data_IF_556925905401
#
_entry.id   IF_556925905401
#
_cell.length_a   1.000
_cell.length_b   1.000
_cell.length_c   1.000
_cell.angle_alpha   90.00
_cell.angle_beta   90.00
_cell.angle_gamma   90.00
#
_symmetry.space_group_name_H-M   'P 1'
#
loop_
_entity.id
_entity.type
_entity.pdbx_description
1 polymer ?
#
# COMPACT_ATOMS: atom_id res chain seq x y z
N UNK A 1 5.46 9.88 17.82
CA UNK A 1 7.17 9.83 17.74
C UNK A 1 7.31 8.96 18.66
N UNK A 2 7.52 9.17 19.77
CA UNK A 2 8.26 8.46 20.81
C UNK A 2 7.60 7.19 20.60
N UNK A 3 6.29 6.46 20.50
CA UNK A 3 6.78 4.94 20.14
C UNK A 3 7.44 4.55 18.99
N UNK A 4 7.83 5.26 18.00
CA UNK A 4 8.42 4.92 16.78
C UNK A 4 9.78 5.00 17.26
N UNK A 5 10.67 5.53 18.21
CA UNK A 5 11.68 6.24 18.58
C UNK A 5 12.14 4.45 18.94
N UNK A 6 11.30 4.09 19.95
CA UNK A 6 11.07 2.98 20.55
C UNK A 6 11.30 1.83 20.13
N UNK A 7 10.70 1.55 19.17
CA UNK A 7 10.71 0.24 17.93
C UNK A 7 11.87 0.77 17.16
N UNK A 8 12.35 1.96 16.65
CA UNK A 8 13.82 1.87 16.46
C UNK A 8 14.88 1.20 17.11
N UNK A 9 14.67 1.76 18.67
CA UNK A 9 15.77 1.32 19.22
C UNK A 9 16.06 -0.56 19.33
N UNK A 10 14.98 -0.94 19.08
CA UNK A 10 14.42 -2.25 18.92
C UNK A 10 15.51 -2.74 17.78
N UNK A 11 15.46 -2.32 16.34
CA UNK A 11 16.45 -2.51 15.41
C UNK A 11 18.15 -3.05 15.60
N UNK A 12 18.67 -4.11 15.60
CA UNK A 12 19.50 -4.96 15.46
C UNK A 12 20.53 -4.06 15.01
N UNK A 13 21.83 -3.63 15.67
CA UNK A 13 23.00 -3.08 15.27
C UNK A 13 23.53 -3.98 14.13
N UNK A 14 24.01 -4.25 12.75
CA UNK A 14 24.78 -4.97 12.41
C UNK A 14 26.62 -4.38 12.54
N UNK A 15 26.56 -3.40 13.03
CA UNK A 15 28.10 -2.43 13.04
C UNK A 15 28.98 -3.57 14.10
N UNK A 16 30.20 -2.93 13.87
CA UNK A 16 30.87 -3.75 15.06
C UNK A 16 30.87 -2.04 16.12
N UNK A 17 31.72 -2.10 17.14
CA UNK A 17 31.39 -1.34 18.11
C UNK A 17 32.20 -0.51 17.77
N UNK A 18 33.37 -0.28 17.14
CA UNK A 18 34.58 0.75 16.55
C UNK A 18 33.94 1.40 15.64
N UNK A 19 32.44 0.82 15.44
CA UNK A 19 31.28 2.14 13.89
C UNK A 19 30.46 2.50 14.30
N UNK A 20 30.04 2.34 15.78
CA UNK A 20 29.02 2.42 16.75
C UNK A 20 29.27 3.98 17.20
N UNK A 21 29.69 4.99 16.56
CA UNK A 21 29.94 6.42 16.94
C UNK A 21 28.51 6.77 17.03
N UNK A 22 27.60 6.30 16.19
CA UNK A 22 26.17 6.92 16.71
C UNK A 22 25.37 5.88 16.61
N UNK A 23 23.98 5.88 17.92
CA UNK A 23 23.22 4.69 18.02
C UNK A 23 22.67 4.91 16.50
N UNK A 24 22.31 3.48 16.24
CA UNK A 24 21.66 3.11 14.89
C UNK A 24 20.62 3.65 14.86
N UNK A 25 19.41 3.99 15.83
CA UNK A 25 18.05 4.66 16.03
C UNK A 25 18.43 6.08 15.45
N UNK A 26 19.07 6.61 16.05
CA UNK A 26 19.51 7.85 15.77
C UNK A 26 20.17 8.15 13.97
N UNK A 27 20.55 7.17 13.64
CA UNK A 27 20.76 7.16 12.22
C UNK A 27 19.36 7.27 11.30
N UNK A 28 18.85 6.05 11.59
CA UNK A 28 17.44 5.88 11.40
C UNK A 28 16.62 7.49 11.60
N UNK A 29 16.52 7.53 12.49
CA UNK A 29 15.82 9.33 12.51
C UNK A 29 15.98 10.61 11.91
N UNK A 30 17.10 10.65 12.01
CA UNK A 30 17.54 11.08 10.63
C UNK A 30 17.49 11.13 9.45
N UNK A 31 17.15 9.82 9.05
CA UNK A 31 17.18 9.41 7.65
C UNK A 31 15.96 9.87 7.26
N UNK A 32 14.73 9.35 8.18
CA UNK A 32 12.87 9.75 8.56
C UNK A 32 12.96 10.85 8.38
N UNK A 33 13.56 12.04 9.22
CA UNK A 33 13.30 13.36 9.30
C UNK A 33 13.98 14.09 7.87
N UNK A 34 15.01 13.84 7.61
CA UNK A 34 15.36 14.39 6.27
C UNK A 34 14.43 14.02 5.44
N UNK A 35 14.43 13.15 5.26
CA UNK A 35 13.14 12.17 3.61
C UNK A 35 11.83 13.38 3.76
N UNK A 36 11.00 13.47 5.09
CA UNK A 36 9.94 13.88 5.01
C UNK A 36 10.20 15.71 5.29
N UNK A 37 11.41 15.85 4.88
CA UNK A 37 11.72 17.41 5.12
C UNK A 37 11.93 17.21 3.07
N UNK A 38 11.90 16.71 2.32
CA UNK A 38 12.24 16.49 0.87
C UNK A 38 13.74 16.27 0.75
N UNK A 39 14.82 15.93 1.51
CA UNK A 39 16.25 15.35 1.35
C UNK A 39 16.09 14.34 0.97
N UNK A 40 16.53 14.19 -0.26
CA UNK A 40 17.27 12.88 -0.91
C UNK A 40 18.64 12.11 -1.43
N UNK A 41 18.88 11.00 -0.92
CA UNK A 41 19.98 10.47 -1.23
C UNK A 41 20.29 10.10 -0.22
N UNK A 42 21.78 10.21 -0.28
CA UNK A 42 22.71 10.29 1.20
C UNK A 42 23.60 11.40 1.55
N UNK A 43 24.01 12.49 0.56
CA UNK A 43 24.67 13.12 0.32
C UNK A 43 23.85 14.30 1.05
N UNK A 44 22.55 14.61 0.32
CA UNK A 44 21.48 15.65 0.66
C UNK A 44 21.43 15.15 2.34
N UNK A 45 21.18 14.03 3.19
CA UNK A 45 20.83 13.59 4.30
C UNK A 45 21.77 14.16 5.20
N UNK A 46 23.71 13.74 4.47
CA UNK A 46 24.48 14.22 5.41
C UNK A 46 24.51 15.66 5.38
N UNK A 47 23.70 16.44 4.75
CA UNK A 47 23.77 18.02 4.73
C UNK A 47 22.52 18.38 5.59
N UNK A 48 21.41 17.78 5.33
CA UNK A 48 20.61 18.53 6.60
C UNK A 48 21.01 18.21 8.23
N UNK A 49 21.80 16.76 8.56
CA UNK A 49 21.85 16.09 9.49
C UNK A 49 22.99 17.73 9.74
N UNK A 50 24.24 17.89 9.37
CA UNK A 50 24.83 19.04 9.39
C UNK A 50 24.64 20.18 9.69
N UNK A 51 23.60 20.50 8.90
CA UNK A 51 22.85 22.15 9.00
C UNK A 51 21.83 22.54 10.15
N UNK A 52 21.29 21.09 10.22
CA UNK A 52 20.18 21.13 11.79
C UNK A 52 21.06 20.30 12.72
N UNK A 53 22.13 20.28 13.33
CA UNK A 53 23.57 19.59 14.32
C UNK A 53 22.87 20.13 15.43
N UNK A 54 22.31 21.58 15.48
CA UNK A 54 21.90 21.86 17.33
C UNK A 54 20.51 21.70 17.54
N UNK A 55 19.44 21.36 16.17
CA UNK A 55 18.19 20.98 16.93
C UNK A 55 18.15 19.32 17.03
N UNK A 56 18.88 18.89 16.45
CA UNK A 56 19.36 17.20 16.55
C UNK A 56 19.85 16.72 17.86
N UNK A 57 20.87 17.55 18.25
CA UNK A 57 21.95 17.12 19.09
C UNK A 57 20.68 17.65 20.15
N UNK A 58 20.14 18.53 20.66
CA UNK A 58 19.10 19.14 21.52
C UNK A 58 17.72 18.29 21.74
N UNK A 59 17.19 17.64 20.73
CA UNK A 59 16.53 16.52 20.68
C UNK A 59 16.94 14.97 21.07
N UNK A 60 18.17 14.53 20.43
CA UNK A 60 18.48 13.15 21.06
C UNK A 60 19.17 12.79 22.15
N UNK A 61 19.70 14.31 22.79
CA UNK A 61 20.32 14.33 24.17
C UNK A 61 22.20 13.84 23.38
N UNK A 62 22.67 14.14 22.20
CA UNK A 62 23.96 14.08 21.70
C UNK A 62 24.41 15.53 21.61
N UNK A 63 25.88 15.20 21.56
CA UNK A 63 27.11 16.22 21.79
C UNK A 63 26.87 17.12 20.27
N UNK A 64 26.83 18.20 19.91
CA UNK A 64 26.33 18.77 18.38
C UNK A 64 27.04 18.64 17.67
N UNK A 65 28.29 18.20 17.56
CA UNK A 65 29.84 18.06 16.60
C UNK A 65 29.08 16.54 16.24
N UNK A 66 28.55 15.65 16.75
CA UNK A 66 28.20 14.04 16.04
C UNK A 66 27.22 14.13 15.54
N UNK A 67 27.05 14.47 14.53
CA UNK A 67 25.66 14.14 13.86
C UNK A 67 26.63 13.20 12.97
N UNK A 68 25.16 12.06 12.03
CA UNK A 68 25.51 10.99 11.30
C UNK A 68 26.21 12.11 10.09
N UNK A 69 27.04 11.51 9.56
CA UNK A 69 27.83 12.17 7.94
C UNK A 69 26.96 11.05 7.13
N UNK A 70 27.28 11.85 5.50
CA UNK A 70 26.60 11.22 4.20
C UNK A 70 27.47 9.29 4.25
N UNK A 71 28.91 9.11 4.42
CA UNK A 71 28.94 7.99 4.57
C UNK A 71 28.67 7.18 5.89
N UNK A 72 27.86 7.62 6.96
CA UNK A 72 28.08 6.73 7.50
C UNK A 72 26.09 6.40 7.24
N UNK A 73 25.07 7.26 7.26
CA UNK A 73 24.03 7.39 6.76
C UNK A 73 24.12 5.86 5.55
N UNK A 74 24.83 6.32 4.59
CA UNK A 74 24.73 5.55 3.17
C UNK A 74 25.62 3.91 4.24
N UNK A 75 26.48 3.46 4.52
CA UNK A 75 26.93 2.93 5.34
C UNK A 75 25.08 1.74 6.08
N UNK A 76 24.92 2.40 6.78
CA UNK A 76 23.57 2.43 7.73
C UNK A 76 22.81 1.74 6.40
N UNK A 77 22.14 2.18 6.06
CA UNK A 77 21.12 2.16 4.26
C UNK A 77 21.60 0.59 3.51
N UNK A 78 23.25 0.28 3.50
CA UNK A 78 23.60 -0.35 3.02
C UNK A 78 23.68 -2.02 3.56
N UNK A 79 23.62 -2.21 5.02
CA UNK A 79 23.98 -3.05 5.80
C UNK A 79 22.84 -3.06 7.13
N UNK A 80 21.98 -2.51 7.45
CA UNK A 80 20.93 -2.75 8.29
C UNK A 80 20.07 -3.90 7.48
N UNK A 81 19.37 -5.01 8.24
CA UNK A 81 18.68 -5.88 8.09
C UNK A 81 17.35 -5.21 7.65
N UNK A 82 16.99 -5.23 6.13
CA UNK A 82 15.62 -4.93 5.70
C UNK A 82 14.39 -5.85 6.08
N UNK A 83 14.95 -6.80 6.54
CA UNK A 83 13.53 -7.95 7.32
C UNK A 83 13.31 -7.98 8.79
N UNK A 84 14.50 -6.73 9.27
CA UNK A 84 14.10 -6.45 11.31
C UNK A 84 13.34 -4.91 10.75
N UNK A 85 13.41 -4.10 9.66
CA UNK A 85 13.50 -3.09 9.56
C UNK A 85 11.68 -3.15 9.24
N UNK A 86 11.28 -3.85 7.90
CA UNK A 86 10.06 -4.20 7.49
C UNK A 86 9.32 -4.76 8.88
N UNK A 87 9.87 -5.92 9.80
CA UNK A 87 9.30 -6.37 10.72
C UNK A 87 8.84 -5.52 11.95
N UNK A 88 9.96 -4.25 12.23
CA UNK A 88 9.64 -3.20 13.25
C UNK A 88 8.33 -2.38 12.49
N UNK A 89 8.39 -1.94 11.41
CA UNK A 89 7.72 -0.99 11.01
C UNK A 89 5.82 -1.47 11.04
N UNK A 90 5.99 -3.11 10.62
CA UNK A 90 4.68 -3.99 10.57
C UNK A 90 4.22 -4.00 12.16
N UNK A 91 4.98 -4.20 13.06
CA UNK A 91 4.73 -4.31 14.69
C UNK A 91 3.97 -2.63 15.21
N UNK A 92 5.04 -1.58 15.02
CA UNK A 92 4.64 -0.31 15.22
C UNK A 92 3.52 0.09 14.69
N UNK A 93 3.29 0.10 13.42
CA UNK A 93 2.00 0.16 12.69
C UNK A 93 0.59 -0.15 13.01
N UNK A 94 0.64 -1.39 12.98
CA UNK A 94 -0.61 -2.35 13.81
C UNK A 94 -0.79 -1.87 15.26
N UNK A 95 0.15 -1.86 15.83
CA UNK A 95 -0.08 -1.62 17.24
C UNK A 95 -0.38 0.15 17.84
N UNK A 96 0.07 0.90 16.78
CA UNK A 96 -0.05 2.40 17.02
C UNK A 96 -1.62 2.82 16.46
N UNK A 97 -1.89 2.26 15.73
CA UNK A 97 -2.67 2.66 14.40
C UNK A 97 -3.99 1.31 14.15
N UNK A 98 -3.43 0.08 14.42
CA UNK A 98 -4.23 -1.00 13.76
C UNK A 98 -6.35 -1.05 14.11
N UNK A 99 -5.84 -0.46 15.81
CA UNK A 99 -7.18 -0.40 16.65
C UNK A 99 -8.03 0.65 16.48
N UNK A 100 -7.58 1.96 15.72
CA UNK A 100 -8.56 2.87 15.32
C UNK A 100 -9.39 3.01 14.86
N UNK A 101 -10.71 3.25 15.15
CA UNK A 101 -12.09 3.55 14.76
C UNK A 101 -12.40 4.07 13.15
N UNK A 102 -11.43 4.66 13.04
CA UNK A 102 -10.95 5.23 11.66
C UNK A 102 -10.82 3.93 10.82
N UNK A 103 -10.19 3.02 11.12
CA UNK A 103 -9.74 1.92 9.81
C UNK A 103 -10.61 0.44 10.00
N UNK A 104 -11.64 0.88 8.77
CA UNK A 104 -12.42 0.27 8.53
C UNK A 104 -12.44 -0.56 7.18
N UNK A 105 -11.66 0.35 6.09
CA UNK A 105 -11.92 0.08 4.63
C UNK A 105 -10.45 0.19 4.13
N UNK A 106 -9.55 -1.39 3.95
CA UNK A 106 -8.20 -1.34 3.35
C UNK A 106 -8.17 -1.88 2.44
N UNK A 107 -7.27 -0.56 1.71
CA UNK A 107 -6.54 -1.21 0.17
C UNK A 107 -5.66 -2.06 0.16
N UNK A 108 -5.37 -2.98 -0.48
CA UNK A 108 -4.36 -3.87 -0.84
C UNK A 108 -3.69 -3.60 -2.40
N UNK A 109 -2.36 -3.31 -2.20
CA UNK A 109 -2.16 -2.96 -3.34
C UNK A 109 -0.54 -3.36 -3.67
N UNK A 110 0.05 -3.75 -4.86
CA UNK A 110 1.54 -3.86 -4.91
C UNK A 110 2.32 -3.01 -5.78
N UNK A 111 3.57 -2.16 -5.59
CA UNK A 111 4.18 -1.19 -6.36
C UNK A 111 5.40 -1.51 -6.24
N UNK A 112 6.20 -1.80 -7.43
CA UNK A 112 7.72 -2.01 -7.54
C UNK A 112 8.55 -0.48 -7.66
N UNK A 113 9.61 -1.09 -7.28
CA UNK A 113 10.95 -0.09 -7.17
C UNK A 113 11.65 -0.01 -8.20
N UNK A 114 11.33 1.09 -9.52
CA UNK A 114 11.77 1.07 -10.75
C UNK A 114 13.27 1.01 -10.38
N UNK A 115 13.95 1.82 -9.60
CA UNK A 115 15.59 1.91 -9.92
C UNK A 115 16.24 0.47 -9.12
N UNK A 116 15.79 -0.15 -9.00
CA UNK A 116 16.18 -1.46 -8.54
C UNK A 116 15.98 -2.71 -10.00
N UNK A 117 15.58 -2.28 -10.78
CA UNK A 117 14.81 -2.97 -11.70
C UNK A 117 16.68 -3.28 -12.82
N UNK A 118 17.21 -4.75 -12.84
CA UNK A 118 17.87 -5.05 -13.30
C UNK A 118 17.52 -5.84 -14.57
N UNK A 119 18.22 -5.73 -15.87
CA UNK A 119 18.27 -6.43 -17.01
C UNK A 119 16.75 -5.94 -17.81
N UNK A 120 16.48 -4.62 -17.83
CA UNK A 120 15.49 -4.33 -18.55
C UNK A 120 14.94 -4.54 -19.77
N UNK A 121 15.55 -5.12 -20.76
CA UNK A 121 15.60 -6.05 -21.99
C UNK A 121 15.21 -7.18 -21.80
N UNK A 122 15.32 -7.86 -21.17
CA UNK A 122 15.50 -9.59 -20.74
C UNK A 122 14.51 -9.83 -20.21
N UNK A 123 13.30 -11.19 -20.77
CA UNK A 123 12.60 -12.36 -20.03
C UNK A 123 13.43 -12.42 -18.64
N UNK A 124 14.26 -12.21 -18.35
CA UNK A 124 14.98 -12.04 -17.12
C UNK A 124 15.24 -10.81 -16.44
N UNK A 125 14.22 -9.99 -16.09
CA UNK A 125 14.03 -8.97 -15.54
C UNK A 125 14.03 -9.50 -13.65
N UNK A 126 14.43 -8.76 -13.14
CA UNK A 126 14.75 -8.90 -11.09
C UNK A 126 14.42 -7.62 -10.74
N UNK A 127 13.18 -7.60 -9.74
CA UNK A 127 13.48 -6.11 -9.38
C UNK A 127 12.62 -6.25 -8.07
N UNK A 128 12.94 -5.14 -7.37
CA UNK A 128 12.01 -5.34 -5.75
C UNK A 128 10.46 -4.25 -6.14
N UNK A 129 9.79 -5.24 -5.21
CA UNK A 129 8.20 -4.64 -5.01
C UNK A 129 7.76 -4.74 -3.43
N UNK A 130 6.81 -3.97 -3.20
CA UNK A 130 6.40 -3.63 -1.81
C UNK A 130 4.67 -4.02 -2.38
N UNK A 131 4.14 -4.69 -1.21
CA UNK A 131 2.78 -4.79 -0.87
C UNK A 131 2.23 -4.13 -0.06
N UNK A 132 1.32 -3.20 0.16
CA UNK A 132 0.97 -2.45 1.25
C UNK A 132 -0.33 -2.74 1.63
N UNK A 133 -0.67 -2.41 3.00
CA UNK A 133 -1.69 -2.82 3.48
C UNK A 133 -2.14 -1.21 3.89
N UNK A 134 -3.04 -0.52 2.90
CA UNK A 134 -3.26 0.84 3.29
C UNK A 134 -4.38 1.20 4.06
N UNK A 135 -5.12 1.87 4.68
CA UNK A 135 -6.11 2.90 5.32
C UNK A 135 -7.00 3.77 4.35
N UNK A 136 -8.17 3.39 4.15
CA UNK A 136 -8.39 4.17 3.18
C UNK A 136 -9.04 5.56 3.66
N UNK A 137 -9.79 5.74 5.46
CA UNK A 137 -10.21 6.58 5.61
C UNK A 137 -9.08 7.64 6.25
N UNK A 138 -8.15 6.70 6.83
CA UNK A 138 -6.89 7.48 7.65
C UNK A 138 -5.60 7.73 6.86
N UNK A 139 -5.62 7.47 5.81
CA UNK A 139 -4.67 7.16 4.72
C UNK A 139 -3.12 6.89 5.55
N UNK A 140 -3.06 5.79 5.88
CA UNK A 140 -2.25 5.25 7.30
C UNK A 140 -2.19 3.74 6.08
N UNK A 141 -0.32 3.59 6.10
CA UNK A 141 -0.17 2.53 5.95
C UNK A 141 -0.27 1.45 7.18
N UNK A 142 -0.49 0.01 6.97
CA UNK A 142 -0.98 -0.51 8.80
C UNK A 142 0.38 -2.10 8.45
N UNK A 143 0.62 -2.41 7.12
CA UNK A 143 1.35 -3.59 7.00
C UNK A 143 2.26 -3.19 5.57
N UNK A 144 3.01 -4.23 5.71
CA UNK A 144 4.14 -3.76 4.40
C UNK A 144 4.53 -5.56 4.41
N UNK A 145 4.40 -6.10 2.71
CA UNK A 145 5.40 -7.21 2.48
C UNK A 145 6.70 -6.58 1.56
N UNK A 146 7.63 -7.18 0.93
CA UNK A 146 8.54 -6.91 0.27
C UNK A 146 8.73 -8.48 -0.97
N UNK A 147 9.00 -7.96 -1.97
CA UNK A 147 9.08 -8.85 -2.54
C UNK A 147 10.40 -9.10 -3.79
N UNK A 148 10.68 -10.21 -4.24
CA UNK A 148 12.04 -9.88 -5.05
C UNK A 148 11.23 -10.53 -6.08
N UNK A 149 10.67 -10.01 -7.53
CA UNK A 149 9.64 -10.33 -8.10
C UNK A 149 10.66 -12.06 -8.67
N UNK A 150 11.46 -12.04 -8.64
CA UNK A 150 11.85 -13.61 -9.15
C UNK A 150 11.71 -15.31 -7.56
N UNK A 151 11.53 -14.35 -6.48
CA UNK A 151 11.22 -15.47 -5.50
C UNK A 151 9.75 -15.84 -4.92
N UNK A 152 8.88 -14.64 -5.64
CA UNK A 152 7.78 -14.82 -5.01
C UNK A 152 6.58 -13.72 -6.04
N UNK A 153 5.49 -13.91 -5.88
CA UNK A 153 3.92 -13.09 -6.36
C UNK A 153 3.56 -12.00 -5.51
N UNK A 154 3.14 -11.32 -5.95
CA UNK A 154 2.08 -10.13 -5.35
C UNK A 154 0.94 -11.21 -5.02
N UNK A 155 0.44 -11.87 -5.37
CA UNK A 155 -0.60 -12.68 -4.74
C UNK A 155 -0.54 -13.21 -3.57
N UNK A 156 0.70 -13.71 -3.81
CA UNK A 156 1.25 -14.64 -2.44
C UNK A 156 1.46 -13.64 -1.42
N UNK A 157 2.03 -12.60 -1.35
CA UNK A 157 2.48 -11.64 -0.31
C UNK A 157 0.73 -11.09 -0.02
N UNK A 158 0.08 -10.70 -0.32
CA UNK A 158 -1.13 -10.22 -0.53
C UNK A 158 -2.09 -11.02 0.65
N UNK A 159 -1.56 -12.66 0.13
CA UNK A 159 -2.33 -13.89 1.08
C UNK A 159 -1.79 -13.91 2.51
N UNK A 160 -0.26 -13.42 2.66
CA UNK A 160 0.71 -13.37 3.52
C UNK A 160 -0.02 -12.30 4.68
N UNK A 161 0.34 -10.89 4.03
CA UNK A 161 -0.43 -10.08 4.97
C UNK A 161 -1.81 -10.19 5.65
N UNK A 162 -2.93 -10.52 5.08
CA UNK A 162 -4.22 -11.10 5.30
C UNK A 162 -3.91 -12.33 6.52
N UNK A 163 -2.91 -13.10 6.33
CA UNK A 163 -2.57 -14.09 7.24
C UNK A 163 -2.04 -13.78 8.55
N UNK A 164 -0.88 -12.28 8.46
CA UNK A 164 0.01 -11.76 9.30
C UNK A 164 -1.54 -10.63 9.97
N UNK A 165 -2.16 -9.73 9.68
CA UNK A 165 -2.79 -9.40 9.88
C UNK A 165 -3.75 -9.48 11.26
N UNK A 166 -3.97 -9.04 12.10
CA UNK A 166 -4.81 -9.53 13.34
C UNK A 166 -6.22 -8.83 13.22
N UNK A 167 -6.31 -7.75 12.69
CA UNK A 167 -7.87 -6.84 11.98
C UNK A 167 -8.72 -7.89 11.88
N UNK A 168 -9.70 -7.28 12.86
CA UNK A 168 -11.19 -8.15 12.14
C UNK A 168 -12.65 -6.96 12.33
N UNK A 169 -13.32 -7.91 11.48
CA UNK A 169 -14.51 -6.58 10.84
C UNK A 169 -14.37 -5.31 10.15
N UNK A 170 -12.85 -5.74 9.58
CA UNK A 170 -12.80 -4.56 8.08
C UNK A 170 -12.89 -5.00 7.10
N UNK A 171 -13.51 -4.31 6.09
CA UNK A 171 -13.43 -4.02 4.32
C UNK A 171 -12.02 -4.33 4.29
N UNK A 172 -11.64 -5.24 3.15
CA UNK A 172 -10.68 -5.50 2.25
C UNK A 172 -10.73 -4.61 0.66
N UNK A 173 -10.12 -3.94 0.15
CA UNK A 173 -10.62 -3.54 -1.05
C UNK A 173 -8.94 -4.15 -2.08
N UNK A 174 -9.35 -4.40 -3.74
CA UNK A 174 -8.63 -5.07 -4.14
C UNK A 174 -8.42 -4.80 -5.61
N UNK A 175 -7.39 -5.02 -6.31
CA UNK A 175 -7.84 -5.13 -7.80
C UNK A 175 -8.16 -6.42 -8.36
N UNK A 176 -7.87 -6.57 -9.69
CA UNK A 176 -8.83 -7.77 -9.95
C UNK A 176 -7.28 -8.95 -10.24
N UNK A 177 -6.03 -8.93 -10.00
CA UNK A 177 -5.07 -9.70 -9.73
C UNK A 177 -5.26 -10.24 -8.44
N UNK A 178 -5.79 -9.86 -7.36
CA UNK A 178 -6.32 -10.29 -6.35
C UNK A 178 -7.79 -11.06 -5.77
N UNK A 179 -8.62 -10.83 -6.83
CA UNK A 179 -9.91 -12.16 -7.25
C UNK A 179 -9.42 -13.22 -7.67
N UNK A 180 -9.02 -13.78 -6.14
CA UNK A 180 -8.64 -15.55 -5.82
C UNK A 180 -9.24 -16.14 -5.27
N UNK A 181 -10.02 -17.15 -5.32
CA UNK A 181 -10.77 -17.68 -3.81
C UNK A 181 -10.08 -18.13 -2.72
N UNK A 182 -8.96 -18.55 -2.89
CA UNK A 182 -7.89 -18.59 -1.46
C UNK A 182 -7.76 -17.31 -1.17
N UNK A 183 -7.53 -16.51 -1.61
CA UNK A 183 -7.64 -14.38 -1.23
C UNK A 183 -9.17 -14.35 -0.57
N UNK A 184 -9.73 -14.64 -0.90
CA UNK A 184 -10.74 -14.45 -0.20
C UNK A 184 -11.40 -15.21 0.57
N UNK A 185 -11.14 -16.56 0.60
CA UNK A 185 -11.29 -17.53 1.78
C UNK A 185 -10.68 -16.97 3.05
N UNK A 186 -9.02 -16.38 3.08
CA UNK A 186 -8.57 -15.51 3.90
C UNK A 186 -8.89 -14.88 4.47
N UNK A 187 -9.40 -13.70 3.64
CA UNK A 187 -10.27 -12.55 4.69
C UNK A 187 -11.75 -13.27 5.07
N UNK A 188 -12.34 -13.60 4.30
CA UNK A 188 -13.15 -14.34 5.31
C UNK A 188 -12.99 -15.45 6.95
N UNK A 189 -12.17 -15.98 6.66
CA UNK A 189 -11.48 -16.84 7.84
C UNK A 189 -11.04 -15.86 8.95
N UNK A 190 -10.63 -14.62 8.55
CA UNK A 190 -10.02 -14.00 9.45
C UNK A 190 -11.32 -12.85 10.12
N UNK A 191 -12.42 -13.01 9.98
CA UNK A 191 -13.57 -12.33 9.95
C UNK A 191 -13.73 -11.34 9.20
N UNK A 192 -13.13 -10.64 8.22
CA UNK A 192 -13.63 -9.66 7.72
C UNK A 192 -14.40 -9.87 6.48
N UNK A 193 -14.67 -8.47 5.57
CA UNK A 193 -15.30 -8.51 4.51
C UNK A 193 -14.53 -8.00 3.47
N UNK A 194 -14.65 -8.06 2.50
CA UNK A 194 -14.44 -7.60 0.72
C UNK A 194 -14.97 -6.86 -0.35
N UNK A 195 -14.53 -5.80 -0.95
CA UNK A 195 -14.84 -5.70 -2.48
C UNK A 195 -13.77 -5.58 -3.15
N UNK A 196 -13.90 -6.89 -4.34
CA UNK A 196 -12.63 -6.21 -4.98
C UNK A 196 -13.17 -6.82 -6.58
N UNK A 197 -12.30 -6.08 -7.18
CA UNK A 197 -12.81 -6.45 -8.47
C UNK A 197 -12.35 -7.39 -9.60
N UNK A 198 -13.63 -7.86 -10.63
CA UNK A 198 -13.35 -8.51 -11.04
C UNK A 198 -13.24 -8.54 -13.12
N UNK A 199 -12.12 -8.91 -13.47
CA UNK A 199 -11.97 -8.66 -14.77
C UNK A 199 -11.93 -10.05 -15.23
N UNK A 200 -11.50 -10.36 -17.02
CA UNK A 200 -10.97 -11.04 -17.78
C UNK A 200 -10.59 -12.49 -17.05
N UNK A 201 -9.46 -12.39 -16.13
CA UNK A 201 -8.67 -13.16 -15.53
C UNK A 201 -9.61 -14.27 -14.53
N UNK A 202 -10.62 -13.95 -14.04
CA UNK A 202 -11.77 -14.97 -13.74
C UNK A 202 -12.89 -15.24 -14.94
N UNK A 203 -12.88 -15.29 -15.89
CA UNK A 203 -13.65 -15.37 -17.19
C UNK A 203 -15.32 -16.07 -16.83
N UNK A 204 -15.21 -16.79 -15.93
CA UNK A 204 -16.60 -17.67 -15.87
C UNK A 204 -17.25 -16.77 -14.60
N UNK A 205 -16.67 -16.19 -13.83
CA UNK A 205 -17.23 -15.03 -12.96
C UNK A 205 -17.74 -14.22 -13.73
N UNK A 206 -16.65 -13.45 -14.15
CA UNK A 206 -16.90 -12.48 -15.43
C UNK A 206 -18.19 -12.32 -16.00
N UNK A 207 -18.38 -13.94 -16.77
CA UNK A 207 -19.59 -14.21 -17.63
C UNK A 207 -20.63 -13.63 -17.33
N UNK A 208 -20.73 -14.89 -15.75
CA UNK A 208 -22.18 -15.14 -15.01
C UNK A 208 -22.45 -13.41 -14.73
N UNK A 209 -21.56 -12.52 -13.87
CA UNK A 209 -21.71 -11.56 -13.63
C UNK A 209 -22.44 -10.36 -14.28
N UNK A 210 -22.20 -10.15 -15.57
CA UNK A 210 -22.80 -9.86 -16.99
C UNK A 210 -24.08 -10.29 -16.99
N UNK A 211 -24.45 -11.53 -17.07
CA UNK A 211 -25.67 -12.07 -17.18
C UNK A 211 -26.46 -11.86 -16.44
N UNK A 212 -26.46 -11.91 -14.87
CA UNK A 212 -26.98 -11.60 -13.73
C UNK A 212 -27.67 -10.23 -14.15
N UNK A 213 -26.01 -9.16 -14.05
CA UNK A 213 -27.01 -8.17 -14.64
C UNK A 213 -27.76 -7.23 -15.54
N UNK A 214 -27.46 -8.18 -16.16
CA UNK A 214 -28.25 -7.98 -17.26
C UNK A 214 -29.83 -8.16 -17.11
N UNK A 215 -29.95 -9.82 -17.02
CA UNK A 215 -31.25 -10.39 -16.68
C UNK A 215 -31.74 -9.78 -15.12
N UNK A 216 -31.08 -9.30 -14.42
CA UNK A 216 -31.96 -8.78 -13.08
C UNK A 216 -32.21 -7.44 -12.64
N UNK A 217 -33.17 -7.33 -11.75
CA UNK A 217 -33.23 -5.60 -11.10
C UNK A 217 -32.28 -5.44 -10.37
N UNK A 218 -31.98 -4.58 -10.22
CA UNK A 218 -30.81 -4.10 -8.91
C UNK A 218 -31.55 -4.23 -7.41
N UNK A 219 -30.93 -4.39 -6.19
CA UNK A 219 -31.45 -4.20 -5.28
C UNK A 219 -31.55 -2.69 -4.75
N UNK A 220 -30.51 -2.18 -5.28
CA UNK A 220 -29.74 -0.58 -4.74
C UNK A 220 -28.96 0.18 -5.85
N UNK A 221 -29.65 1.19 -6.38
CA UNK A 221 -29.01 2.31 -7.17
C UNK A 221 -28.76 3.77 -7.18
N UNK A 222 -27.37 3.77 -7.19
CA UNK A 222 -26.39 5.67 -7.40
C UNK A 222 -26.21 6.11 -8.47
N UNK A 223 -26.53 7.15 -7.97
CA UNK A 223 -26.04 8.12 -9.20
C UNK A 223 -25.36 9.39 -8.67
N UNK A 224 -24.00 9.36 -9.16
CA UNK A 224 -22.94 10.25 -8.74
C UNK A 224 -22.47 11.06 -10.09
N UNK A 225 -22.34 12.65 -10.16
CA UNK A 225 -21.98 13.40 -11.08
C UNK A 225 -20.56 13.89 -10.18
N UNK A 226 -19.68 13.99 -11.14
CA UNK A 226 -18.48 14.90 -10.65
C UNK A 226 -17.88 15.95 -11.60
N UNK A 227 -18.38 17.40 -11.42
CA UNK A 227 -17.59 17.99 -12.18
C UNK A 227 -16.61 18.97 -11.70
N UNK A 228 -15.54 18.67 -11.36
CA UNK A 228 -14.45 18.58 -10.76
C UNK A 228 -12.92 18.88 -12.02
N UNK A 229 -12.21 20.08 -11.83
CA UNK A 229 -11.04 19.90 -12.89
C UNK A 229 -10.95 19.47 -14.04
N UNK A 230 -12.09 20.72 -14.71
CA UNK A 230 -12.62 20.38 -15.99
C UNK A 230 -13.27 18.96 -16.68
N UNK A 231 -13.36 18.18 -15.21
CA UNK A 231 -13.53 16.91 -16.60
C UNK A 231 -15.51 17.02 -15.78
N UNK A 232 -16.12 16.33 -16.61
CA UNK A 232 -17.59 15.96 -16.58
C UNK A 232 -17.16 14.28 -16.19
N UNK A 233 -17.66 13.34 -15.47
CA UNK A 233 -17.69 12.41 -14.67
C UNK A 233 -19.01 11.93 -14.18
N UNK A 234 -19.79 10.80 -15.09
CA UNK A 234 -21.22 10.71 -14.21
C UNK A 234 -21.06 8.97 -14.29
N UNK A 235 -20.91 8.48 -12.57
CA UNK A 235 -21.10 7.04 -12.41
C UNK A 235 -22.50 6.23 -11.82
N UNK A 236 -22.93 5.55 -12.64
CA UNK A 236 -23.63 4.35 -12.07
C UNK A 236 -23.40 3.29 -11.48
N UNK A 237 -23.96 3.30 -10.24
CA UNK A 237 -23.43 1.96 -9.49
C UNK A 237 -24.72 1.13 -9.36
N UNK A 238 -24.92 -0.15 -9.48
CA UNK A 238 -25.80 -0.81 -9.61
C UNK A 238 -25.62 -2.09 -8.65
N UNK A 239 -26.09 -2.41 -7.42
CA UNK A 239 -25.88 -3.70 -6.86
C UNK A 239 -27.32 -4.65 -6.69
N UNK A 240 -26.50 -5.76 -6.94
CA UNK A 240 -27.24 -7.47 -7.76
C UNK A 240 -27.01 -7.67 -6.26
N UNK A 241 -28.12 -9.02 -6.04
CA UNK A 241 -27.74 -10.19 -4.97
C UNK A 241 -27.78 -11.26 -6.02
N UNK A 242 -26.69 -11.85 -5.16
CA UNK A 242 -26.44 -13.06 -5.28
C UNK A 242 -26.80 -14.41 -4.56
N UNK A 243 -27.61 -15.58 -4.71
CA UNK A 243 -27.87 -16.53 -4.51
C UNK A 243 -26.97 -17.50 -4.12
N UNK A 244 -27.10 -18.34 -2.95
CA UNK A 244 -26.02 -19.12 -2.48
C UNK A 244 -25.30 -20.40 -3.68
N UNK A 245 -26.47 -20.80 -4.82
CA UNK A 245 -25.72 -21.38 -5.73
C UNK A 245 -25.38 -21.13 -6.72
N UNK A 246 -24.92 -19.91 -6.75
CA UNK A 246 -24.50 -18.80 -7.85
C UNK A 246 -22.65 -18.14 -7.44
N UNK A 247 -22.37 -18.49 -6.16
CA UNK A 247 -21.60 -18.09 -5.43
C UNK A 247 -20.23 -18.59 -6.30
N UNK A 248 -20.21 -19.76 -7.32
CA UNK A 248 -19.09 -20.54 -7.53
C UNK A 248 -17.64 -20.51 -7.10
N UNK A 249 -17.75 -21.19 -5.76
CA UNK A 249 -17.13 -21.35 -4.63
C UNK A 249 -16.12 -19.75 -3.95
N UNK A 250 -16.67 -18.82 -4.32
CA UNK A 250 -16.28 -17.81 -3.27
C UNK A 250 -16.86 -17.48 -2.23
N UNK A 251 -16.19 -17.56 -1.16
CA UNK A 251 -16.64 -17.56 0.37
C UNK A 251 -17.45 -15.90 0.38
N UNK A 252 -18.73 -16.38 1.43
CA UNK A 252 -19.44 -15.76 1.03
C UNK A 252 -19.79 -14.28 0.24
N UNK A 253 -19.48 -14.91 -1.08
CA UNK A 253 -20.11 -13.64 -1.87
C UNK A 253 -21.78 -13.88 -1.65
N UNK A 254 -22.27 -12.23 -2.10
CA UNK A 254 -23.17 -12.06 -1.23
C UNK A 254 -23.89 -11.05 -2.50
N UNK A 255 -23.09 -9.82 -2.76
CA UNK A 255 -23.24 -8.91 -3.99
C UNK A 255 -22.80 -8.78 -5.12
N UNK A 256 -23.01 -8.45 -5.83
CA UNK A 256 -22.11 -8.17 -7.44
C UNK A 256 -22.74 -6.76 -7.37
N UNK A 257 -21.57 -6.02 -7.46
CA UNK A 257 -21.59 -4.48 -8.10
C UNK A 257 -21.33 -3.80 -9.23
N UNK A 258 -21.83 -3.28 -10.31
CA UNK A 258 -21.82 -3.08 -11.68
C UNK A 258 -21.10 -1.32 -11.20
N UNK A 259 -20.55 -0.94 -12.22
CA UNK A 259 -20.16 0.42 -12.07
C UNK A 259 -19.61 0.73 -13.42
N UNK A 260 -20.90 1.92 -14.00
CA UNK A 260 -20.75 2.81 -15.22
C UNK A 260 -20.54 3.57 -14.60
N UNK A 261 -19.15 3.72 -15.95
CA UNK A 261 -18.66 5.20 -15.82
C UNK A 261 -18.77 6.04 -17.04
N UNK A 262 -19.27 7.20 -17.06
CA UNK A 262 -19.55 7.58 -18.63
C UNK A 262 -18.24 9.44 -18.55
N UNK A 263 -17.53 10.16 -18.91
CA UNK A 263 -16.96 11.11 -18.68
C UNK A 263 -16.36 11.48 -19.52
N UNK A 264 -16.13 12.75 -20.01
CA UNK A 264 -15.14 13.45 -20.96
C UNK A 264 -13.81 14.23 -20.02
N UNK A 265 -12.82 14.12 -20.90
CA UNK A 265 -11.80 14.89 -20.72
C UNK A 265 -11.15 15.35 -22.36
N UNK A 266 -11.18 16.91 -21.94
CA UNK A 266 -11.02 17.58 -23.18
C UNK A 266 -12.57 17.25 -24.41
N UNK A 267 -12.37 17.01 -25.32
CA UNK A 267 -12.51 16.75 -26.76
C UNK A 267 -12.72 15.43 -26.81
N UNK A 268 -12.34 14.09 -26.01
CA UNK A 268 -12.80 13.00 -25.95
C UNK A 268 -13.63 12.21 -24.67
N UNK A 269 -14.68 11.66 -25.12
CA UNK A 269 -15.48 11.09 -24.23
C UNK A 269 -15.16 9.51 -24.34
N UNK A 270 -15.17 9.18 -23.14
CA UNK A 270 -15.09 7.46 -22.73
C UNK A 270 -16.33 7.04 -21.67
N UNK A 271 -16.41 5.59 -21.73
CA UNK A 271 -17.75 4.97 -21.38
C UNK A 271 -16.92 3.54 -21.10
N UNK A 272 -16.82 3.61 -19.30
CA UNK A 272 -16.03 1.99 -18.83
C UNK A 272 -17.33 1.56 -18.13
N UNK A 273 -17.35 0.03 -18.15
CA UNK A 273 -18.55 -0.33 -16.92
C UNK A 273 -17.10 -2.01 -16.70
N UNK A 274 -16.83 -1.24 -14.72
CA UNK A 274 -16.18 -2.75 -13.74
C UNK A 274 -17.31 -3.47 -13.30
N UNK A 275 -16.61 -4.54 -13.20
CA UNK A 275 -17.49 -5.14 -12.15
C UNK A 275 -17.13 -5.27 -10.99
N UNK A 276 -17.53 -5.62 -9.78
CA UNK A 276 -16.93 -6.22 -7.71
C UNK A 276 -17.95 -7.33 -7.65
N UNK A 277 -16.70 -7.78 -6.96
CA UNK A 277 -17.71 -9.05 -5.95
C UNK A 277 -17.88 -8.25 -4.53
N UNK A 278 -18.68 -8.84 -3.77
CA UNK A 278 -18.48 -8.68 -1.98
C UNK A 278 -19.28 -8.96 -1.47
N UNK A 279 -18.51 -9.80 0.20
CA UNK A 279 -19.53 -10.33 1.20
C UNK A 279 -20.86 -9.33 1.62
N UNK A 280 -20.33 -7.95 2.03
CA UNK A 280 -20.83 -7.27 2.30
C UNK A 280 -22.49 -6.85 1.66
N UNK A 281 -23.25 -6.60 2.62
CA UNK A 281 -25.00 -6.37 1.99
C UNK A 281 -25.02 -4.74 2.06
N UNK A 282 -24.39 -3.80 1.68
CA UNK A 282 -24.67 -2.76 1.47
C UNK A 282 -25.10 -2.03 0.72
N UNK A 283 -25.85 -0.57 0.75
CA UNK A 283 -26.11 -0.04 -0.41
C UNK A 283 -25.46 0.62 -1.81
N UNK A 284 -25.65 0.79 -2.73
CA UNK A 284 -25.03 1.52 -3.62
C UNK A 284 -24.24 2.56 -3.55
N UNK A 285 -24.52 3.48 -2.73
CA UNK A 285 -24.18 4.62 -2.35
C UNK A 285 -22.52 4.31 -1.59
N UNK A 286 -22.86 2.89 -0.33
CA UNK A 286 -21.65 2.53 0.63
C UNK A 286 -20.57 2.64 -0.28
N UNK A 287 -20.75 1.15 -1.14
CA UNK A 287 -20.31 0.61 -2.45
C UNK A 287 -19.53 2.10 -3.09
N UNK A 288 -19.93 2.87 -3.89
CA UNK A 288 -19.38 3.91 -4.39
C UNK A 288 -18.13 4.42 -3.66
N UNK A 289 -18.26 4.22 -2.50
CA UNK A 289 -17.46 5.16 -1.27
C UNK A 289 -16.33 4.36 -1.25
N UNK A 290 -16.78 3.25 -0.39
CA UNK A 290 -15.80 1.94 -0.81
C UNK A 290 -14.98 2.22 -2.16
N UNK A 291 -15.42 1.87 -3.30
CA UNK A 291 -14.41 1.48 -4.33
C UNK A 291 -13.81 3.04 -4.85
N UNK A 292 -14.25 3.85 -4.83
CA UNK A 292 -13.60 5.27 -4.94
C UNK A 292 -12.28 5.55 -3.75
N UNK A 293 -12.88 4.62 -2.55
CA UNK A 293 -11.39 4.58 -1.23
C UNK A 293 -10.67 3.74 -1.76
N UNK A 294 -10.35 3.11 -2.48
CA UNK A 294 -9.51 2.18 -2.74
C UNK A 294 -8.31 3.09 -4.09
N UNK A 295 -8.81 3.96 -4.81
CA UNK A 295 -7.84 4.26 -5.20
C UNK A 295 -7.36 5.35 -4.42
N UNK A 296 -7.07 5.62 -3.32
CA UNK A 296 -6.57 6.66 -2.52
C UNK A 296 -5.36 5.89 -2.02
N UNK A 297 -4.77 4.52 -2.42
CA UNK A 297 -3.70 3.68 -1.87
C UNK A 297 -2.67 4.31 -3.47
N UNK A 298 -3.30 4.66 -4.78
CA UNK A 298 -2.51 5.27 -5.58
C UNK A 298 -2.15 6.46 -5.52
N UNK A 299 -2.99 7.62 -5.06
CA UNK A 299 -2.93 8.80 -4.57
C UNK A 299 -2.65 9.00 -3.79
N UNK A 300 -2.50 8.76 -2.88
CA UNK A 300 -2.07 9.03 -1.02
C UNK A 300 -1.00 8.62 -0.82
N UNK A 301 -0.22 6.89 -1.24
CA UNK A 301 0.49 6.41 -0.85
C UNK A 301 1.90 6.20 -2.60
N UNK A 302 1.18 5.87 -3.21
CA UNK A 302 2.02 5.26 -4.51
C UNK A 302 2.34 6.80 -5.23
N UNK A 303 1.71 7.70 -5.39
CA UNK A 303 2.04 9.24 -5.78
C UNK A 303 2.83 10.00 -5.57
N UNK A 304 2.39 9.40 -3.71
CA UNK A 304 3.55 10.53 -2.70
C UNK A 304 4.91 9.80 -3.14
N UNK A 305 5.18 8.94 -2.66
CA UNK A 305 6.34 8.37 -2.77
C UNK A 305 7.22 8.52 -4.08
N UNK A 306 6.31 8.73 -5.61
CA UNK A 306 6.80 8.97 -6.91
C UNK A 306 7.30 10.08 -6.88
N UNK A 307 6.41 10.95 -6.52
CA UNK A 307 6.45 12.52 -7.02
C UNK A 307 7.13 13.20 -5.72
N UNK A 308 6.80 13.14 -4.31
CA UNK A 308 7.12 13.92 -3.19
C UNK A 308 8.65 13.27 -2.90
N UNK A 309 8.47 12.34 -2.60
CA UNK A 309 9.97 11.54 -2.14
C UNK A 309 10.31 11.04 -3.44
N UNK A 310 10.40 11.69 -4.70
CA UNK A 310 10.70 10.82 -5.71
C UNK A 310 11.64 9.51 -5.99
N UNK A 311 11.18 8.72 -5.30
CA UNK A 311 11.43 7.04 -4.82
C UNK A 311 11.87 6.67 -6.61
N UNK A 312 11.00 6.67 -8.03
CA UNK A 312 10.99 6.30 -9.21
C UNK A 312 12.71 6.99 -9.36
N UNK A 313 13.06 7.94 -9.38
CA UNK A 313 14.37 8.61 -9.39
C UNK A 313 15.36 8.64 -8.33
N UNK A 314 15.00 8.06 -7.45
CA UNK A 314 16.66 7.93 -6.72
C UNK A 314 17.51 6.41 -7.51
N UNK A 315 18.44 7.02 -7.12
CA UNK A 315 19.94 6.13 -7.96
C UNK A 315 20.18 4.95 -7.24
N UNK A 316 19.32 5.34 -5.72
CA UNK A 316 19.90 3.78 -5.19
C UNK A 316 18.74 2.53 -5.36
N UNK A 317 20.24 1.90 -6.10
CA UNK A 317 19.87 0.59 -7.18
C UNK A 317 20.73 -0.86 -6.29
N UNK A 318 20.99 -0.94 -4.86
CA UNK A 318 21.36 -1.76 -4.25
C UNK A 318 19.72 -2.15 -3.68
N UNK A 319 19.52 -3.42 -3.57
CA UNK A 319 18.44 -4.31 -3.47
C UNK A 319 18.18 -3.83 -1.47
N UNK A 320 19.24 -3.89 -1.12
CA UNK A 320 19.45 -3.59 0.72
C UNK A 320 19.11 -2.47 0.92
N UNK A 321 19.29 -1.24 -0.02
CA UNK A 321 19.43 -0.29 0.38
C UNK A 321 18.40 0.57 0.10
N UNK A 322 17.59 -0.07 -0.89
CA UNK A 322 16.39 0.92 -1.50
C UNK A 322 15.42 -0.33 -0.96
N UNK A 323 15.43 -0.90 -0.42
CA UNK A 323 14.46 -1.90 0.17
C UNK A 323 14.16 -0.64 1.80
N UNK A 324 15.58 -0.75 2.45
CA UNK A 324 15.50 0.07 3.58
C UNK A 324 14.95 1.51 3.48
N UNK A 325 15.10 2.23 2.37
CA UNK A 325 14.53 3.41 1.74
C UNK A 325 13.21 3.68 1.45
N UNK A 326 12.64 2.48 1.20
CA UNK A 326 11.96 2.48 1.00
C UNK A 326 10.52 2.03 2.21
N UNK A 327 11.23 1.30 3.23
CA UNK A 327 10.35 0.89 4.08
C UNK A 327 10.42 2.73 5.35
N UNK A 328 11.72 3.20 5.23
CA UNK A 328 11.37 4.32 6.33
C UNK A 328 10.78 5.83 5.56
#
# INVERSE_FOLDING_TARGET
>A
MLSLIEKLKQVKDFRKDKGKRHPLWIVLEVIILGTMLGYSGYRELGEFAKNNRHRLSKEFNIIPERVPSYSTIRRVMMGVDWQSLLKMFNEWALEEYGQRDDINWLGIDGKSLKNTLKNPNNEQQNFIMFVSLFSQESGLVLHIKRIENKKGSEIDECQAIIEDCTLQNKVFTGDALHCQKKTISLIAKSKNDYVITVKGNQKNLYQRIQDLSNSSKPESCFLEQDNSHGRKISRKIEVFKVRKDERQGFENLRRVIKVERKGSRGDKTYEETAYYISSLTESAQVFAKIIRGHWKIENQLHWVKDVIFEEDKSEISDFQAASNWSIL
#
